data_IF_231236809375
#
_entry.id   IF_231236809375
#
_cell.length_a   1.000
_cell.length_b   1.000
_cell.length_c   1.000
_cell.angle_alpha   90.00
_cell.angle_beta   90.00
_cell.angle_gamma   90.00
#
_symmetry.space_group_name_H-M   'P 1'
#
loop_
_entity.id
_entity.type
_entity.pdbx_description
1 polymer ?
#
# COMPACT_ATOMS: atom_id res chain seq x y z
N UNK A 1 -29.27 1.78 -37.38
CA UNK A 1 -28.83 0.44 -38.62
C UNK A 1 -27.19 -0.14 -38.45
N UNK A 2 -27.23 -1.09 -37.13
CA UNK A 2 -25.96 -1.64 -36.87
C UNK A 2 -25.22 -0.97 -36.05
N UNK A 3 -24.88 -1.87 -34.85
CA UNK A 3 -24.45 -2.69 -34.35
C UNK A 3 -24.21 -2.82 -32.95
N UNK A 4 -25.22 -3.41 -32.21
CA UNK A 4 -25.23 -3.64 -30.98
C UNK A 4 -24.31 -4.96 -30.56
N UNK A 5 -22.85 -4.71 -30.74
CA UNK A 5 -21.98 -6.02 -30.64
C UNK A 5 -20.64 -5.80 -29.70
N UNK A 6 -20.50 -4.77 -29.03
CA UNK A 6 -19.41 -4.65 -27.70
C UNK A 6 -19.52 -5.25 -26.66
N UNK A 7 -20.74 -5.10 -26.14
CA UNK A 7 -20.98 -5.79 -24.69
C UNK A 7 -20.84 -7.48 -24.48
N UNK A 8 -20.98 -7.93 -25.15
CA UNK A 8 -21.06 -9.36 -24.91
C UNK A 8 -19.43 -10.18 -25.02
N UNK A 9 -18.31 -9.30 -24.62
CA UNK A 9 -17.08 -10.18 -24.63
C UNK A 9 -16.35 -9.81 -22.86
N UNK A 10 -17.29 -9.58 -22.00
CA UNK A 10 -17.09 -9.47 -20.86
C UNK A 10 -18.03 -9.80 -20.26
N UNK A 11 -18.54 -11.14 -20.34
CA UNK A 11 -19.57 -11.98 -19.43
C UNK A 11 -18.95 -12.79 -18.26
N UNK A 12 -18.97 -12.34 -17.22
CA UNK A 12 -19.00 -13.00 -15.99
C UNK A 12 -19.77 -12.83 -14.45
N UNK A 13 -21.26 -12.28 -14.84
CA UNK A 13 -21.87 -11.95 -13.14
C UNK A 13 -21.71 -12.85 -12.47
N UNK A 14 -20.69 -13.31 -11.51
CA UNK A 14 -20.78 -14.01 -10.67
C UNK A 14 -21.44 -13.64 -9.58
N UNK A 15 -22.65 -13.97 -9.74
CA UNK A 15 -23.54 -13.77 -8.10
C UNK A 15 -22.87 -14.71 -7.08
N UNK A 16 -22.45 -14.57 -6.19
CA UNK A 16 -22.30 -15.29 -4.97
C UNK A 16 -23.20 -15.60 -3.99
N UNK A 17 -23.67 -17.18 -4.61
CA UNK A 17 -24.69 -17.90 -3.82
C UNK A 17 -23.69 -17.96 -2.66
N UNK A 18 -23.66 -17.81 -1.33
CA UNK A 18 -23.32 -18.96 0.10
C UNK A 18 -22.00 -19.43 0.01
N UNK A 19 -21.25 -18.57 0.52
CA UNK A 19 -20.33 -19.05 1.37
C UNK A 19 -20.47 -19.04 2.26
N UNK A 20 -20.55 -20.76 2.76
CA UNK A 20 -20.85 -21.12 4.15
C UNK A 20 -19.90 -21.02 5.36
N UNK A 21 -20.55 -20.55 6.14
CA UNK A 21 -19.68 -19.61 7.13
C UNK A 21 -18.93 -20.53 8.31
N UNK A 22 -17.40 -20.81 7.65
CA UNK A 22 -16.40 -21.50 8.37
C UNK A 22 -16.23 -20.70 9.70
N UNK A 23 -16.88 -21.19 10.99
CA UNK A 23 -16.42 -20.00 11.67
C UNK A 23 -14.71 -19.73 12.09
N UNK A 24 -13.97 -18.46 11.85
CA UNK A 24 -12.47 -17.91 11.78
C UNK A 24 -13.02 -18.00 13.70
N UNK A 25 -11.83 -18.84 14.14
CA UNK A 25 -11.76 -18.89 15.44
C UNK A 25 -10.95 -17.38 15.92
N UNK A 26 -11.78 -16.36 16.20
CA UNK A 26 -11.26 -15.11 16.19
C UNK A 26 -10.12 -15.67 17.45
N UNK A 27 -8.63 -14.76 17.57
CA UNK A 27 -7.94 -14.20 18.36
C UNK A 27 -8.78 -14.01 19.45
N UNK A 28 -8.50 -14.74 21.13
CA UNK A 28 -9.44 -14.42 21.77
C UNK A 28 -9.51 -13.19 22.41
N UNK A 29 -11.08 -12.70 22.06
CA UNK A 29 -10.74 -11.33 22.06
C UNK A 29 -10.65 -10.94 23.18
N UNK A 30 -10.99 -11.36 24.36
CA UNK A 30 -11.01 -11.08 25.16
C UNK A 30 -9.26 -10.32 25.51
N UNK A 31 -8.08 -10.96 24.64
CA UNK A 31 -6.68 -10.34 25.44
C UNK A 31 -7.25 -8.90 24.63
N UNK A 32 -7.32 -8.65 23.13
CA UNK A 32 -7.62 -7.75 22.48
C UNK A 32 -8.38 -6.31 23.41
N UNK A 33 -9.26 -6.59 23.23
CA UNK A 33 -10.71 -6.00 24.04
C UNK A 33 -10.21 -5.30 25.21
N UNK A 34 -10.07 -6.20 26.26
CA UNK A 34 -9.85 -5.45 27.75
C UNK A 34 -8.24 -5.34 27.72
N UNK A 35 -7.13 -5.89 27.00
CA UNK A 35 -5.72 -5.08 27.62
C UNK A 35 -5.30 -4.68 26.60
N UNK A 36 -5.12 -4.70 25.50
CA UNK A 36 -4.52 -4.04 24.30
C UNK A 36 -5.39 -2.69 23.92
N UNK A 37 -6.59 -2.77 22.98
CA UNK A 37 -7.45 -1.92 23.12
C UNK A 37 -6.78 -0.48 24.21
N UNK A 38 -7.25 -0.77 25.49
CA UNK A 38 -7.74 0.19 26.62
C UNK A 38 -6.34 0.88 26.61
N UNK A 39 -5.45 -0.20 26.92
CA UNK A 39 -4.07 1.12 27.03
C UNK A 39 -3.40 1.09 25.67
N UNK A 40 -4.06 1.37 24.51
CA UNK A 40 -3.27 1.47 23.04
C UNK A 40 -4.46 2.98 23.02
N UNK A 41 -5.07 3.11 23.41
CA UNK A 41 -5.94 3.66 23.14
C UNK A 41 -5.89 5.49 24.50
N UNK A 42 -5.06 5.05 25.48
CA UNK A 42 -4.43 6.34 26.21
C UNK A 42 -3.89 6.62 25.79
N UNK A 43 -2.84 6.49 24.83
CA UNK A 43 -1.28 6.83 24.06
C UNK A 43 -1.64 7.49 23.11
N UNK A 44 -1.04 8.72 22.74
CA UNK A 44 -0.86 9.24 21.78
C UNK A 44 -0.72 8.53 20.09
N UNK A 45 -1.56 8.72 19.36
CA UNK A 45 -1.89 7.82 18.28
C UNK A 45 -0.54 7.20 17.83
N UNK A 46 0.29 7.80 17.99
CA UNK A 46 1.95 7.80 17.12
C UNK A 46 2.57 6.86 17.99
N UNK A 47 2.27 7.26 19.10
CA UNK A 47 3.42 6.28 20.34
C UNK A 47 2.27 5.25 20.07
N UNK A 48 1.30 4.80 20.15
CA UNK A 48 0.31 3.49 20.20
C UNK A 48 0.99 2.36 18.64
N UNK A 49 1.03 3.68 17.79
CA UNK A 49 1.44 2.89 16.48
C UNK A 49 2.97 1.93 16.49
N UNK A 50 3.78 3.28 17.46
CA UNK A 50 5.29 2.82 17.41
C UNK A 50 5.18 1.82 18.12
N UNK A 51 4.30 1.42 19.52
CA UNK A 51 4.01 0.43 20.18
C UNK A 51 3.91 -1.44 19.50
N UNK A 52 2.76 -0.89 18.94
CA UNK A 52 2.01 -1.95 18.12
C UNK A 52 3.29 -2.49 17.08
N UNK A 53 3.82 -1.89 16.27
CA UNK A 53 4.72 -1.82 15.05
C UNK A 53 5.94 -3.09 15.76
N UNK A 54 6.20 -2.17 17.04
CA UNK A 54 7.82 -2.65 17.97
C UNK A 54 7.45 -3.84 18.56
N UNK A 55 6.20 -4.25 18.77
CA UNK A 55 5.64 -5.66 19.33
C UNK A 55 5.86 -6.44 18.30
N UNK A 56 5.10 -6.16 17.24
CA UNK A 56 5.22 -6.59 16.01
C UNK A 56 6.45 -7.31 15.10
N UNK A 57 7.40 -6.50 15.19
CA UNK A 57 8.16 -6.25 14.20
C UNK A 57 9.68 -7.04 15.49
N UNK A 58 9.05 -7.20 16.83
CA UNK A 58 10.14 -7.80 17.66
C UNK A 58 9.24 -9.49 17.72
N UNK A 59 8.43 -10.00 17.58
CA UNK A 59 7.28 -11.26 17.46
C UNK A 59 8.24 -11.49 15.94
N UNK A 60 8.05 -10.62 14.58
CA UNK A 60 8.77 -11.37 13.54
C UNK A 60 10.07 -11.40 13.29
N UNK A 61 10.65 -10.91 14.11
CA UNK A 61 11.99 -11.43 14.08
C UNK A 61 12.60 -12.73 15.32
N UNK A 62 11.71 -13.32 16.42
CA UNK A 62 12.17 -14.17 17.06
C UNK A 62 12.08 -15.06 16.25
N UNK A 63 13.09 -16.40 16.60
CA UNK A 63 12.79 -17.86 15.74
C UNK A 63 11.52 -18.30 16.55
N UNK A 64 10.69 -19.19 15.88
CA UNK A 64 9.27 -19.59 16.23
C UNK A 64 8.32 -18.56 16.14
N UNK A 65 8.73 -16.95 16.42
CA UNK A 65 7.51 -15.90 16.10
C UNK A 65 6.56 -16.50 14.96
N UNK A 66 7.11 -16.86 14.01
CA UNK A 66 5.73 -17.26 12.65
C UNK A 66 4.95 -17.68 13.21
N UNK A 67 4.81 -19.16 14.31
CA UNK A 67 4.25 -19.86 14.83
C UNK A 67 3.05 -19.21 15.55
N UNK A 68 4.00 -18.15 16.56
CA UNK A 68 2.87 -17.60 17.67
C UNK A 68 1.84 -16.17 16.50
N UNK A 69 2.39 -15.80 15.13
CA UNK A 69 1.74 -14.81 14.60
C UNK A 69 0.98 -15.87 14.05
N UNK A 70 0.83 -17.10 12.83
CA UNK A 70 0.12 -17.82 12.52
C UNK A 70 -1.06 -18.02 13.47
N UNK A 71 -0.60 -18.95 14.84
CA UNK A 71 -1.87 -18.74 15.84
C UNK A 71 -2.50 -17.73 16.01
N UNK A 72 -2.17 -16.63 16.20
CA UNK A 72 -2.87 -15.22 15.99
C UNK A 72 -3.74 -14.77 14.79
N UNK A 73 -3.41 -15.17 13.56
CA UNK A 73 -4.14 -15.27 12.51
C UNK A 73 -4.80 -16.20 11.91
N UNK A 74 -4.31 -17.05 12.06
CA UNK A 74 -4.68 -18.19 11.47
C UNK A 74 -4.73 -18.42 9.76
N UNK A 75 -4.29 -17.62 9.08
CA UNK A 75 -4.73 -17.90 7.94
C UNK A 75 -4.19 -18.35 6.68
N UNK A 76 -4.79 -19.33 6.46
CA UNK A 76 -4.56 -19.80 4.92
C UNK A 76 -5.33 -19.55 4.12
N UNK A 77 -4.76 -18.28 2.79
CA UNK A 77 -5.75 -17.85 2.14
C UNK A 77 -6.34 -18.87 1.32
N UNK A 78 -7.24 -19.03 0.08
CA UNK A 78 -7.75 -20.16 -0.20
C UNK A 78 -7.37 -19.56 -1.82
N UNK A 79 -6.73 -20.54 -2.33
CA UNK A 79 -6.29 -20.61 -3.99
C UNK A 79 -7.51 -19.70 -4.60
N UNK A 80 -8.71 -19.52 -4.91
CA UNK A 80 -9.87 -19.07 -5.15
C UNK A 80 -9.54 -17.78 -4.98
N UNK A 81 -8.75 -16.56 -4.26
CA UNK A 81 -8.57 -15.28 -3.67
C UNK A 81 -7.33 -14.72 -4.15
N UNK A 82 -6.69 -15.82 -5.22
CA UNK A 82 -5.14 -15.48 -5.88
C UNK A 82 -5.88 -14.73 -6.91
N UNK A 83 -5.23 -13.31 -7.41
CA UNK A 83 -5.09 -12.25 -7.95
C UNK A 83 -3.78 -12.32 -9.54
N UNK A 84 -3.79 -12.29 -10.26
CA UNK A 84 -2.88 -12.62 -11.23
C UNK A 84 -1.49 -11.69 -10.52
N UNK A 85 -1.80 -10.69 -9.74
CA UNK A 85 -0.52 -10.46 -8.73
C UNK A 85 -0.15 -9.86 -7.42
N UNK A 86 -1.10 -11.05 -6.94
CA UNK A 86 -1.02 -11.17 -4.92
C UNK A 86 -1.69 -12.70 -4.63
N UNK A 87 -1.85 -13.02 -3.53
CA UNK A 87 -2.22 -14.30 -3.27
C UNK A 87 -3.65 -13.88 -2.39
N UNK A 88 -3.48 -12.79 -2.19
CA UNK A 88 -5.10 -12.24 -1.97
C UNK A 88 -5.30 -11.39 -2.35
N UNK A 89 -6.59 -10.60 -2.60
CA UNK A 89 -7.28 -9.07 -2.52
C UNK A 89 -6.87 -8.14 -1.49
N UNK A 90 -6.34 -8.49 -0.75
CA UNK A 90 -5.79 -7.67 0.32
C UNK A 90 -4.62 -7.70 0.68
N UNK A 91 -3.95 -6.38 0.72
CA UNK A 91 -2.68 -5.89 0.67
C UNK A 91 -2.80 -4.96 2.22
N UNK A 92 -1.45 -4.54 2.63
CA UNK A 92 -1.73 -3.89 3.22
C UNK A 92 -0.71 -2.66 2.93
N UNK A 93 -0.98 -1.49 3.36
CA UNK A 93 -1.40 -0.30 2.79
C UNK A 93 0.64 0.83 3.68
N UNK A 94 1.37 0.70 2.84
CA UNK A 94 2.96 1.37 3.73
C UNK A 94 2.65 2.54 4.52
N UNK A 95 1.54 3.40 4.75
CA UNK A 95 1.10 4.22 6.01
C UNK A 95 1.28 3.63 7.20
N UNK A 96 0.62 2.75 7.20
CA UNK A 96 0.68 1.42 8.74
C UNK A 96 2.12 1.64 9.03
N UNK A 97 2.62 0.85 8.22
CA UNK A 97 4.61 1.17 8.74
C UNK A 97 5.53 1.63 8.04
N UNK A 98 5.54 2.57 8.08
CA UNK A 98 6.21 3.75 7.04
C UNK A 98 7.77 3.52 7.56
N UNK A 99 8.51 3.32 8.63
CA UNK A 99 9.34 2.78 8.99
C UNK A 99 9.45 1.36 8.93
N UNK A 100 9.10 0.56 8.62
CA UNK A 100 9.46 -1.31 7.86
C UNK A 100 9.36 -1.73 8.80
N UNK A 101 9.33 -1.96 10.64
CA UNK A 101 10.04 -2.42 11.73
C UNK A 101 9.36 -3.55 11.75
N UNK A 102 8.13 -3.51 11.44
CA UNK A 102 6.83 -4.53 11.32
C UNK A 102 6.64 -5.55 10.40
N UNK A 103 7.22 -5.36 8.99
CA UNK A 103 7.03 -5.90 8.13
C UNK A 103 7.39 -7.47 8.17
N UNK A 104 8.29 -8.19 8.88
CA UNK A 104 8.28 -9.43 9.01
C UNK A 104 7.13 -9.94 9.75
N UNK A 105 6.78 -9.47 10.85
CA UNK A 105 5.28 -9.89 11.38
C UNK A 105 4.28 -9.63 11.09
N UNK A 106 3.74 -8.35 10.05
CA UNK A 106 2.89 -8.18 9.31
C UNK A 106 2.83 -9.18 8.15
N UNK A 107 3.66 -9.31 7.54
CA UNK A 107 3.56 -10.39 6.30
C UNK A 107 3.11 -11.69 6.61
N UNK A 108 2.69 -12.25 7.97
CA UNK A 108 2.40 -13.54 8.57
C UNK A 108 0.77 -13.16 8.81
N UNK A 109 0.39 -11.93 8.72
CA UNK A 109 -0.80 -11.85 9.03
C UNK A 109 -2.10 -11.92 8.01
N UNK A 110 -1.59 -12.86 6.48
CA UNK A 110 -2.52 -13.38 5.80
C UNK A 110 -2.69 -12.26 4.38
N UNK A 111 -1.95 -10.96 4.41
CA UNK A 111 -1.96 -10.08 3.44
C UNK A 111 -1.28 -10.67 2.17
N UNK A 112 -2.01 -10.66 1.34
CA UNK A 112 -1.75 -11.27 -0.53
C UNK A 112 -0.47 -10.37 -1.07
N UNK A 113 -0.37 -9.04 -0.52
CA UNK A 113 1.12 -8.03 -0.58
C UNK A 113 1.60 -7.03 0.19
N UNK A 114 2.20 -6.15 0.18
CA UNK A 114 2.72 -5.11 0.72
C UNK A 114 3.07 -4.06 0.22
N UNK A 115 2.18 -2.90 0.31
CA UNK A 115 2.63 -1.61 -0.29
C UNK A 115 3.80 -0.91 0.97
N UNK A 116 4.94 -0.55 -0.16
CA UNK A 116 6.04 0.72 0.85
C UNK A 116 5.61 1.78 0.39
N UNK A 117 5.47 2.79 0.97
CA UNK A 117 6.00 3.94 1.00
C UNK A 117 4.52 4.67 1.58
N UNK A 118 3.78 6.63 1.06
CA UNK A 118 5.26 7.16 -0.13
C UNK A 118 6.67 7.23 0.19
N UNK A 119 7.49 6.96 -0.93
CA UNK A 119 8.53 7.13 -0.99
C UNK A 119 9.07 8.51 -2.01
N UNK A 120 10.01 9.00 -1.20
CA UNK A 120 9.82 10.31 -1.58
C UNK A 120 11.73 10.31 -1.63
N UNK A 121 12.38 11.26 -2.83
CA UNK A 121 13.81 10.80 -2.69
C UNK A 121 14.35 11.61 -1.25
N UNK A 122 13.88 12.45 -0.55
CA UNK A 122 14.56 12.65 0.78
C UNK A 122 13.64 12.09 1.91
N UNK A 123 14.14 12.19 3.16
CA UNK A 123 12.63 11.37 3.95
C UNK A 123 11.63 12.89 4.07
N UNK A 124 10.64 12.85 4.61
CA UNK A 124 9.45 13.69 4.86
C UNK A 124 9.12 13.21 6.33
N UNK A 125 9.29 13.81 7.25
CA UNK A 125 9.01 13.84 8.90
C UNK A 125 7.71 15.14 8.98
N UNK A 126 7.37 14.28 10.06
CA UNK A 126 6.36 15.42 10.74
C UNK A 126 6.35 14.74 12.45
N UNK A 127 6.08 15.84 12.76
CA UNK A 127 6.32 16.09 14.43
C UNK A 127 4.62 16.19 14.65
N UNK A 128 3.94 16.60 13.94
CA UNK A 128 2.13 16.64 14.28
C UNK A 128 1.76 15.29 15.24
N UNK A 129 0.73 15.52 15.39
CA UNK A 129 0.12 14.42 16.43
C UNK A 129 -0.51 13.93 15.13
N UNK A 130 -0.93 12.14 14.74
CA UNK A 130 -1.98 11.65 14.17
C UNK A 130 -3.59 11.86 15.04
N UNK A 131 -3.91 12.40 14.36
CA UNK A 131 -5.41 12.93 15.00
C UNK A 131 -6.39 10.91 15.27
N UNK A 132 -6.78 10.98 16.37
CA UNK A 132 -7.85 9.29 16.29
C UNK A 132 -9.05 10.02 16.47
N UNK A 133 -10.29 9.59 15.94
CA UNK A 133 -11.43 9.36 16.33
C UNK A 133 -11.95 8.53 16.35
N UNK A 134 -11.89 7.48 17.98
CA UNK A 134 -11.61 6.21 18.16
C UNK A 134 -13.30 5.61 17.98
N UNK A 135 -14.15 6.70 18.25
CA UNK A 135 -15.75 6.34 18.06
C UNK A 135 -16.33 6.87 16.75
N UNK A 136 -15.90 7.14 15.89
CA UNK A 136 -15.85 7.25 14.53
C UNK A 136 -14.99 6.46 13.64
N UNK A 137 -13.99 5.53 14.64
CA UNK A 137 -12.97 4.63 13.94
C UNK A 137 -12.34 4.89 12.55
N UNK A 138 -12.15 6.69 13.06
CA UNK A 138 -11.17 7.36 12.38
C UNK A 138 -9.37 7.81 12.82
N UNK A 139 -8.87 7.67 11.65
CA UNK A 139 -7.34 8.41 12.04
C UNK A 139 -7.19 9.28 10.95
N UNK A 140 -6.45 10.62 11.14
CA UNK A 140 -6.01 11.56 10.15
C UNK A 140 -4.48 11.85 10.32
N UNK A 141 -3.85 11.72 9.18
CA UNK A 141 -1.91 11.69 9.33
C UNK A 141 -2.17 12.89 8.78
N UNK A 142 -1.52 13.96 9.30
CA UNK A 142 -1.22 15.28 9.35
C UNK A 142 -0.37 15.91 7.93
N UNK A 143 0.67 14.45 7.59
CA UNK A 143 1.70 14.89 6.40
C UNK A 143 1.31 13.26 5.80
N UNK A 144 0.78 13.52 4.56
CA UNK A 144 0.68 12.32 3.61
C UNK A 144 1.82 11.28 3.25
N UNK A 145 2.40 12.69 3.44
CA UNK A 145 4.14 11.88 2.30
C UNK A 145 5.27 11.70 3.32
N UNK A 146 4.63 11.22 4.53
CA UNK A 146 5.86 10.77 6.12
C UNK A 146 6.45 9.79 5.31
N UNK A 147 7.50 9.39 5.64
CA UNK A 147 8.28 8.83 5.08
C UNK A 147 10.07 8.47 5.22
N UNK A 148 10.88 7.01 5.41
CA UNK A 148 12.27 7.47 5.54
C UNK A 148 13.72 7.70 4.66
N UNK A 149 12.81 8.47 3.16
CA UNK A 149 13.23 8.78 1.84
C UNK A 149 13.55 7.58 1.02
N UNK A 150 14.16 7.38 0.23
CA UNK A 150 14.37 6.56 -1.03
C UNK A 150 15.53 5.53 -0.27
N UNK A 151 16.77 6.23 -0.36
CA UNK A 151 17.91 5.19 0.34
C UNK A 151 17.37 4.23 1.47
N UNK A 152 16.95 4.59 2.08
CA UNK A 152 16.83 3.52 2.92
C UNK A 152 15.10 2.70 2.95
N UNK A 153 14.60 2.95 1.92
CA UNK A 153 12.89 1.99 1.67
C UNK A 153 14.13 1.23 0.79
N UNK A 154 14.94 1.68 -0.05
CA UNK A 154 15.91 0.34 -1.26
C UNK A 154 16.56 -0.43 -0.26
N UNK A 155 17.19 0.20 0.95
CA UNK A 155 17.88 -0.88 1.55
C UNK A 155 17.26 -2.25 2.21
N UNK A 156 15.70 -1.67 2.85
CA UNK A 156 14.67 -2.85 3.32
C UNK A 156 13.90 -3.44 2.10
N UNK A 157 13.63 -2.84 1.01
CA UNK A 157 13.16 -3.23 0.07
C UNK A 157 13.99 -4.55 -0.70
N UNK A 158 15.42 -4.58 -0.96
CA UNK A 158 16.19 -5.64 -1.22
C UNK A 158 16.45 -6.70 -0.28
N UNK A 159 16.09 -6.20 1.29
CA UNK A 159 15.81 -7.44 2.32
C UNK A 159 14.76 -7.74 3.09
N UNK A 160 13.39 -7.95 2.29
CA UNK A 160 12.42 -8.04 2.93
C UNK A 160 12.39 -9.05 4.41
N UNK A 161 12.72 -9.85 4.44
CA UNK A 161 12.71 -10.96 5.00
C UNK A 161 11.33 -11.96 5.08
N UNK A 162 10.53 -11.59 4.08
CA UNK A 162 9.36 -12.09 4.15
C UNK A 162 9.20 -12.44 2.37
N UNK A 163 8.04 -13.25 1.93
CA UNK A 163 8.08 -14.06 0.30
C UNK A 163 6.74 -12.69 -0.31
N UNK A 164 6.12 -12.42 0.93
CA UNK A 164 5.34 -11.09 -0.55
C UNK A 164 5.33 -10.06 -1.27
N UNK A 165 5.10 -10.46 -2.37
CA UNK A 165 5.14 -9.21 -3.55
C UNK A 165 5.33 -7.93 -2.65
N UNK A 166 6.12 -6.70 -3.02
CA UNK A 166 6.48 -5.42 -2.54
C UNK A 166 6.04 -4.28 -3.58
N UNK A 167 4.89 -3.92 -3.61
CA UNK A 167 4.58 -3.07 -4.23
C UNK A 167 4.85 -1.13 -3.77
N UNK A 168 5.70 -0.31 -4.52
CA UNK A 168 6.34 1.07 -4.05
C UNK A 168 5.61 1.79 -4.54
N UNK A 169 5.08 2.73 -3.50
CA UNK A 169 3.91 3.82 -3.50
C UNK A 169 5.39 4.93 -4.05
N UNK A 170 5.30 5.53 -4.96
CA UNK A 170 6.35 6.19 -5.85
C UNK A 170 5.60 7.93 -5.45
N UNK A 171 6.07 8.78 -4.57
CA UNK A 171 5.27 10.67 -3.84
C UNK A 171 6.58 11.44 -4.19
N UNK A 172 6.23 12.46 -5.26
CA UNK A 172 6.98 13.56 -5.25
C UNK A 172 7.09 14.23 -4.24
N UNK A 173 8.66 15.08 -4.20
CA UNK A 173 9.03 15.42 -3.39
C UNK A 173 8.10 16.53 -2.84
N UNK A 174 7.71 16.67 -1.32
CA UNK A 174 7.20 18.30 -1.21
C UNK A 174 8.35 19.45 -1.49
N UNK A 175 7.19 20.28 -2.51
CA UNK A 175 7.76 21.65 -2.58
C UNK A 175 8.54 21.86 -3.73
N UNK A 176 8.88 20.22 -4.43
CA UNK A 176 9.41 20.33 -5.85
C UNK A 176 8.58 20.60 -7.02
N UNK A 177 9.06 21.43 -8.04
CA UNK A 177 8.05 22.03 -9.25
C UNK A 177 7.58 20.12 -9.99
N UNK A 178 6.72 20.63 -10.41
CA UNK A 178 6.43 19.04 -11.55
C UNK A 178 7.38 18.73 -12.96
N UNK A 179 7.97 19.47 -13.08
CA UNK A 179 9.24 19.35 -14.43
C UNK A 179 10.50 19.03 -14.14
N UNK A 180 10.81 18.97 -12.86
CA UNK A 180 11.95 18.48 -12.05
C UNK A 180 11.31 16.97 -11.83
N UNK A 181 10.33 16.98 -11.30
CA UNK A 181 9.34 15.63 -10.66
C UNK A 181 9.67 14.18 -11.00
N UNK A 182 9.08 14.71 -12.55
CA UNK A 182 9.02 13.38 -13.24
C UNK A 182 10.19 12.51 -13.46
N UNK A 183 11.33 13.56 -13.81
CA UNK A 183 12.49 12.42 -14.21
C UNK A 183 12.88 11.88 -12.98
N UNK A 184 13.01 12.81 -12.04
CA UNK A 184 13.42 12.36 -10.52
C UNK A 184 12.40 10.52 -9.83
N UNK A 185 11.54 11.12 -10.42
CA UNK A 185 10.11 9.88 -10.42
C UNK A 185 10.67 8.56 -11.13
N UNK A 186 11.15 8.52 -12.31
CA UNK A 186 11.68 7.65 -13.13
C UNK A 186 13.03 6.92 -12.72
N UNK A 187 13.87 7.60 -12.15
CA UNK A 187 15.10 7.23 -11.70
C UNK A 187 15.00 6.52 -10.56
N UNK A 188 13.86 6.82 -9.96
CA UNK A 188 13.69 6.18 -8.33
C UNK A 188 13.15 4.79 -8.50
N UNK A 189 11.90 4.63 -9.49
CA UNK A 189 11.73 3.68 -10.18
C UNK A 189 12.35 2.80 -10.93
N UNK A 190 13.15 2.93 -11.63
CA UNK A 190 14.32 2.17 -12.30
C UNK A 190 15.11 1.28 -10.97
N UNK A 191 15.60 2.30 -9.92
CA UNK A 191 16.37 1.11 -8.95
C UNK A 191 15.49 0.66 -8.09
N UNK A 192 14.33 1.11 -8.04
CA UNK A 192 13.33 -0.17 -7.18
C UNK A 192 13.03 -1.43 -7.48
N UNK A 193 13.24 -1.18 -9.05
CA UNK A 193 13.07 -2.30 -9.71
C UNK A 193 14.16 -3.32 -9.65
N UNK A 194 15.24 -2.50 -9.66
CA UNK A 194 16.63 -3.73 -9.33
C UNK A 194 16.69 -4.08 -8.17
N UNK A 195 16.05 -3.18 -6.89
CA UNK A 195 16.10 -3.26 -5.57
C UNK A 195 14.72 -4.56 -5.09
N UNK A 196 14.04 -4.99 -6.36
CA UNK A 196 12.68 -5.90 -6.29
C UNK A 196 11.59 -5.82 -5.36
N UNK A 197 11.00 -4.36 -6.39
CA UNK A 197 9.81 -3.91 -6.11
C UNK A 197 8.96 -4.70 -7.05
N UNK A 198 8.00 -5.40 -6.60
CA UNK A 198 6.67 -5.84 -7.53
C UNK A 198 6.28 -5.04 -8.50
N UNK A 199 6.13 -3.72 -8.08
CA UNK A 199 4.84 -2.69 -9.08
C UNK A 199 5.17 -1.75 -8.24
N UNK A 200 3.80 -0.98 -8.72
CA UNK A 200 4.00 0.69 -8.58
C UNK A 200 2.61 1.34 -7.95
N UNK A 201 2.73 2.13 -6.77
CA UNK A 201 1.68 2.65 -7.41
C UNK A 201 2.20 4.62 -7.52
N UNK A 202 1.50 4.87 -8.18
CA UNK A 202 1.67 6.36 -8.53
C UNK A 202 0.56 7.73 -7.99
N UNK A 203 0.62 9.03 -7.74
CA UNK A 203 -0.40 9.37 -7.75
C UNK A 203 -0.76 10.18 -8.71
N UNK A 204 -2.69 10.32 -8.83
CA UNK A 204 -2.90 10.70 -9.66
C UNK A 204 -3.18 12.18 -9.44
N UNK A 205 -3.11 12.44 -8.74
CA UNK A 205 -2.94 14.50 -8.68
C UNK A 205 -2.46 14.50 -6.97
N UNK A 206 -0.91 14.75 -7.36
CA UNK A 206 -0.47 15.43 -5.96
C UNK A 206 -0.74 16.63 -5.17
N UNK A 207 -0.93 16.69 -3.63
CA UNK A 207 -1.10 17.92 -2.89
C UNK A 207 -0.22 19.56 -3.99
N UNK A 208 -1.39 20.14 -4.35
CA UNK A 208 -0.50 21.71 -4.80
C UNK A 208 0.06 21.43 -6.13
N UNK A 209 -0.25 19.91 -6.89
CA UNK A 209 -0.55 19.82 -7.77
C UNK A 209 -1.32 20.53 -8.94
N UNK A 210 -2.22 21.08 -10.67
CA UNK A 210 -2.79 20.78 -11.45
C UNK A 210 -2.94 19.45 -11.77
N UNK A 211 -4.22 19.66 -12.86
CA UNK A 211 -4.11 18.58 -13.64
C UNK A 211 -3.51 18.44 -14.13
N UNK A 212 -2.69 19.73 -15.25
CA UNK A 212 -2.14 19.22 -16.39
C UNK A 212 -0.87 19.18 -16.10
N UNK A 213 0.05 19.27 -15.20
CA UNK A 213 1.05 18.98 -14.85
C UNK A 213 1.25 17.23 -13.98
N UNK A 214 -0.24 17.02 -13.69
CA UNK A 214 0.10 15.62 -13.15
C UNK A 214 -0.29 14.77 -14.51
N UNK A 215 -1.06 14.97 -15.08
CA UNK A 215 -1.59 14.35 -16.99
C UNK A 215 -0.01 14.39 -17.48
N UNK A 216 0.69 15.41 -17.68
CA UNK A 216 2.42 15.40 -18.50
C UNK A 216 2.71 14.38 -17.50
N UNK A 217 2.86 14.48 -16.46
CA UNK A 217 3.97 13.58 -15.16
C UNK A 217 3.52 12.06 -15.74
N UNK A 218 2.39 11.89 -15.36
CA UNK A 218 1.74 10.62 -15.54
C UNK A 218 1.85 9.69 -17.16
N UNK A 219 1.94 10.56 -18.21
CA UNK A 219 1.61 10.53 -19.41
C UNK A 219 3.49 9.82 -19.34
N UNK A 220 4.29 10.59 -19.24
CA UNK A 220 5.80 10.15 -18.77
C UNK A 220 6.05 8.75 -18.18
N UNK A 221 5.49 8.85 -16.86
CA UNK A 221 5.72 6.99 -16.40
C UNK A 221 4.45 6.48 -17.46
N UNK A 222 3.74 6.66 -18.00
CA UNK A 222 3.38 5.45 -18.75
C UNK A 222 3.91 5.26 -19.94
N UNK A 223 4.60 6.10 -20.64
CA UNK A 223 4.94 5.77 -22.06
C UNK A 223 6.53 5.43 -21.45
N UNK A 224 7.00 5.41 -20.26
CA UNK A 224 8.26 4.87 -19.94
C UNK A 224 8.57 3.27 -19.01
N UNK A 225 7.05 3.13 -18.96
CA UNK A 225 6.54 1.99 -18.43
C UNK A 225 6.29 1.15 -20.10
N UNK A 226 5.27 1.64 -20.81
CA UNK A 226 5.25 1.11 -22.36
C UNK A 226 6.39 0.50 -22.96
N UNK A 227 7.45 1.56 -22.92
CA UNK A 227 8.77 1.00 -23.44
C UNK A 227 9.35 -0.02 -23.05
N UNK A 228 9.20 -0.17 -21.65
CA UNK A 228 9.66 -1.48 -21.05
C UNK A 228 8.86 -2.83 -20.29
N UNK A 229 8.02 -2.84 -21.18
CA UNK A 229 6.85 -4.08 -20.47
C UNK A 229 7.11 -4.91 -20.53
N UNK A 230 8.28 -5.68 -21.90
CA UNK A 230 9.08 -6.26 -22.27
C UNK A 230 10.14 -7.07 -21.13
N UNK A 231 10.46 -6.07 -20.82
CA UNK A 231 11.43 -6.35 -19.85
C UNK A 231 11.15 -6.44 -18.49
N UNK A 232 10.09 -4.79 -17.56
CA UNK A 232 9.41 -4.84 -16.76
C UNK A 232 8.12 -6.04 -15.77
N UNK A 233 7.50 -6.24 -17.32
CA UNK A 233 5.98 -6.86 -16.04
C UNK A 233 5.65 -6.44 -15.06
N UNK A 234 5.65 -5.41 -14.81
CA UNK A 234 5.59 -4.26 -13.55
C UNK A 234 3.88 -4.22 -13.55
N UNK A 235 3.13 -4.48 -12.30
CA UNK A 235 1.92 -3.62 -12.42
C UNK A 235 2.23 -1.88 -12.20
N UNK A 236 1.40 -1.24 -12.98
CA UNK A 236 1.35 0.27 -12.44
C UNK A 236 0.19 0.40 -11.85
N UNK A 237 -0.28 0.82 -10.76
CA UNK A 237 -1.54 1.91 -9.77
C UNK A 237 -1.10 3.01 -9.76
N UNK A 238 -2.74 3.51 -10.13
CA UNK A 238 -2.68 4.99 -9.92
C UNK A 238 -3.47 5.05 -8.18
N UNK A 239 -3.19 5.92 -7.89
CA UNK A 239 -3.20 6.17 -6.41
C UNK A 239 -4.53 7.54 -6.61
N UNK A 240 -5.65 7.30 -6.53
CA UNK A 240 -6.62 8.96 -6.31
C UNK A 240 -7.15 8.74 -5.17
N UNK A 241 -6.91 10.36 -4.63
CA UNK A 241 -7.54 10.59 -3.30
C UNK A 241 -8.88 11.03 -3.77
N UNK A 242 -9.89 10.47 -2.55
CA UNK A 242 -11.44 10.35 -2.73
C UNK A 242 -11.94 11.71 -2.87
N UNK A 243 -11.12 13.30 -2.87
CA UNK A 243 -11.59 14.24 -2.83
C UNK A 243 -11.18 15.02 -4.26
N UNK A 244 -11.23 14.60 -5.07
CA UNK A 244 -10.75 14.97 -6.54
C UNK A 244 -12.32 14.57 -7.21
N UNK A 245 -12.75 15.51 -7.41
CA UNK A 245 -14.13 16.15 -7.93
C UNK A 245 -14.19 15.12 -9.41
N UNK A 246 -15.18 14.20 -9.46
CA UNK A 246 -15.47 13.10 -10.48
C UNK A 246 -15.37 13.88 -12.00
N UNK A 247 -15.42 15.03 -12.20
CA UNK A 247 -15.44 15.73 -13.37
C UNK A 247 -13.66 15.44 -13.80
N UNK A 248 -12.40 15.39 -13.30
CA UNK A 248 -11.44 15.50 -12.88
C UNK A 248 -11.01 14.12 -13.46
N UNK A 249 -11.13 13.35 -13.32
CA UNK A 249 -10.97 11.08 -13.19
C UNK A 249 -11.30 11.09 -14.83
N UNK A 250 -12.48 11.52 -15.69
CA UNK A 250 -12.81 11.25 -17.02
C UNK A 250 -11.63 11.46 -17.62
N UNK A 251 -10.72 12.43 -17.20
CA UNK A 251 -9.44 12.02 -18.09
C UNK A 251 -7.82 11.52 -18.31
N UNK A 252 -7.86 10.99 -16.85
CA UNK A 252 -6.98 9.88 -16.23
C UNK A 252 -7.60 8.47 -16.89
N UNK A 253 -8.56 8.57 -17.12
CA UNK A 253 -8.82 6.60 -17.58
C UNK A 253 -9.36 6.68 -18.68
N UNK A 254 -9.39 7.62 -19.48
CA UNK A 254 -9.58 7.36 -21.05
C UNK A 254 -8.13 7.08 -21.41
N UNK A 255 -7.32 5.86 -21.28
CA UNK A 255 -7.25 5.27 -22.70
C UNK A 255 -6.36 3.88 -21.98
#
# INVERSE_FOLDING_TARGET
MCKESFWERFGRVILFQNVAKKAVKLVPDWSYRTLFRPLLFRLPARAARSLALGLFGAVGRMPGGAVVIKTLGHQEPSPLLETGWSATPVGLSGIVDPAGVARRGLARLGFGFMEIGPVTALPVESRQPIGLDAAAEQLWFPEPYENEGFNRVMAKLANPGHSLPQYVRVAPMPGLEPERTEPLTLLMMQELIFAGAAGFYVDALPPGWDLESSGRALSGVADWMEQREAELRRPLFLHVAPDIEGNGLSGFCKR
#
